data_IF_182164800790
#
_entry.id   IF_182164800790
#
_cell.length_a   1.000
_cell.length_b   1.000
_cell.length_c   1.000
_cell.angle_alpha   90.00
_cell.angle_beta   90.00
_cell.angle_gamma   90.00
#
_symmetry.space_group_name_H-M   'P 1'
#
loop_
_entity.id
_entity.type
_entity.pdbx_description
1 polymer ?
#
# COMPACT_ATOMS: atom_id res chain seq x y z
N UNK A 1 10.65 32.28 1.40
CA UNK A 1 10.90 30.61 2.17
C UNK A 1 9.49 30.83 3.15
N UNK A 2 8.48 29.58 2.98
CA UNK A 2 7.63 29.44 4.32
C UNK A 2 8.41 28.96 5.41
N UNK A 3 7.32 28.79 6.49
CA UNK A 3 7.77 28.48 7.46
C UNK A 3 8.07 26.99 7.89
N UNK A 4 7.91 26.39 6.72
CA UNK A 4 8.17 24.79 6.30
C UNK A 4 9.32 24.12 6.00
N UNK A 5 9.78 24.51 5.05
CA UNK A 5 11.08 24.53 4.65
C UNK A 5 12.30 25.08 4.83
N UNK A 6 13.41 24.35 5.18
CA UNK A 6 14.64 24.52 5.20
C UNK A 6 14.85 25.63 6.63
N UNK A 7 13.91 25.57 7.53
CA UNK A 7 13.88 26.45 8.83
C UNK A 7 14.31 24.97 10.36
N UNK A 8 14.55 23.81 9.93
CA UNK A 8 15.41 23.33 11.14
C UNK A 8 16.98 23.04 10.73
N UNK A 9 17.27 22.48 11.84
CA UNK A 9 18.70 22.16 11.81
C UNK A 9 18.57 20.81 11.69
N UNK A 10 19.61 19.81 11.68
CA UNK A 10 19.52 18.14 12.10
C UNK A 10 19.12 17.85 13.13
N UNK A 11 19.54 18.40 14.19
CA UNK A 11 19.58 18.76 15.67
C UNK A 11 18.03 18.38 16.12
N UNK A 12 17.66 19.69 15.92
CA UNK A 12 16.19 20.09 15.76
C UNK A 12 15.45 19.34 15.66
N UNK A 13 15.82 18.64 14.36
CA UNK A 13 14.80 17.26 14.13
C UNK A 13 14.91 16.44 14.79
N UNK A 14 16.25 16.14 14.76
CA UNK A 14 16.31 14.67 15.97
C UNK A 14 15.59 14.64 17.12
N UNK A 15 15.31 16.45 17.75
CA UNK A 15 14.88 16.23 19.06
C UNK A 15 13.10 15.66 19.01
N UNK A 16 12.70 16.05 18.05
CA UNK A 16 11.83 15.74 18.36
C UNK A 16 11.09 14.13 17.47
N UNK A 17 12.00 13.00 17.33
CA UNK A 17 12.47 12.06 17.48
C UNK A 17 11.86 11.00 18.44
N UNK A 18 10.53 11.03 19.34
CA UNK A 18 10.39 10.20 19.83
C UNK A 18 9.15 8.90 19.81
N UNK A 19 9.79 7.98 20.36
CA UNK A 19 8.78 6.67 20.31
C UNK A 19 7.22 7.27 19.59
N UNK A 20 6.95 6.67 19.23
CA UNK A 20 5.15 6.96 19.00
C UNK A 20 4.61 6.89 20.15
N UNK A 21 3.55 7.77 20.90
CA UNK A 21 3.01 7.69 22.43
C UNK A 21 1.75 6.69 21.97
N UNK A 22 1.16 7.00 20.85
CA UNK A 22 -0.53 6.56 20.60
C UNK A 22 -0.21 5.61 19.76
N UNK A 23 -0.30 4.14 20.62
CA UNK A 23 -0.49 2.63 19.33
C UNK A 23 -1.54 2.61 19.21
N UNK A 24 -1.85 2.34 18.12
CA UNK A 24 -2.86 1.61 17.82
C UNK A 24 -2.88 0.28 18.60
N UNK A 25 -4.33 -0.90 18.91
CA UNK A 25 -3.80 -1.99 19.01
C UNK A 25 -3.85 -2.91 17.81
N UNK A 26 -2.95 -4.00 18.27
CA UNK A 26 -2.32 -5.03 17.03
C UNK A 26 -4.13 -5.81 17.14
N UNK A 27 -3.75 -6.36 15.51
CA UNK A 27 -5.26 -7.31 15.23
C UNK A 27 -5.51 -8.30 16.31
N UNK A 28 -6.87 -8.45 16.55
CA UNK A 28 -7.05 -9.30 17.28
C UNK A 28 -7.32 -10.67 16.81
N UNK A 29 -7.26 -11.61 17.82
CA UNK A 29 -7.63 -13.20 17.80
C UNK A 29 -8.79 -13.32 17.05
N UNK A 30 -10.16 -12.35 17.64
CA UNK A 30 -11.59 -12.50 17.48
C UNK A 30 -11.38 -12.08 15.58
N UNK A 31 -11.00 -10.71 15.09
CA UNK A 31 -10.26 -9.95 14.28
C UNK A 31 -10.07 -10.96 13.06
N UNK A 32 -9.26 -12.10 13.41
CA UNK A 32 -8.45 -12.82 12.39
C UNK A 32 -9.99 -14.16 11.88
N UNK A 33 -10.44 -14.87 13.21
CA UNK A 33 -11.69 -15.51 13.13
C UNK A 33 -12.50 -15.16 11.69
N UNK A 34 -13.42 -13.47 11.81
CA UNK A 34 -14.06 -12.97 11.69
C UNK A 34 -13.46 -13.02 9.97
N UNK A 35 -12.37 -12.38 9.50
CA UNK A 35 -11.54 -12.89 8.43
C UNK A 35 -11.63 -14.31 8.12
N UNK A 36 -11.43 -15.22 8.31
CA UNK A 36 -11.42 -16.74 8.18
C UNK A 36 -12.93 -17.14 7.85
N UNK A 37 -14.49 -17.24 8.37
CA UNK A 37 -15.54 -16.67 8.33
C UNK A 37 -16.09 -16.11 6.97
N UNK A 38 -15.38 -14.78 6.83
CA UNK A 38 -16.19 -13.91 5.11
C UNK A 38 -15.03 -14.91 4.06
N UNK A 39 -13.64 -15.27 4.48
CA UNK A 39 -13.24 -16.32 3.51
C UNK A 39 -14.30 -16.92 3.18
N UNK A 40 -14.70 -18.10 3.67
CA UNK A 40 -16.07 -19.01 3.63
C UNK A 40 -17.01 -18.64 3.12
N UNK A 41 -17.75 -17.70 3.40
CA UNK A 41 -18.62 -17.13 2.56
C UNK A 41 -18.22 -16.48 1.27
N UNK A 42 -17.38 -16.30 1.00
CA UNK A 42 -17.07 -16.32 -0.22
C UNK A 42 -16.70 -17.18 -1.06
N UNK A 43 -15.89 -17.94 -0.76
CA UNK A 43 -15.79 -19.61 -1.13
C UNK A 43 -16.94 -19.85 -1.79
N UNK A 44 -17.96 -19.99 -0.68
CA UNK A 44 -19.19 -20.44 -1.08
C UNK A 44 -20.03 -19.74 -2.08
N UNK A 45 -19.66 -17.95 -2.63
CA UNK A 45 -20.71 -17.52 -3.47
C UNK A 45 -19.44 -17.98 -4.69
N UNK A 46 -18.17 -18.23 -4.93
CA UNK A 46 -17.65 -18.21 -5.92
C UNK A 46 -17.49 -19.62 -6.70
N UNK A 47 -18.17 -20.72 -5.59
CA UNK A 47 -17.97 -22.17 -5.76
C UNK A 47 -17.15 -22.78 -6.07
N UNK A 48 -16.10 -22.32 -5.05
CA UNK A 48 -15.09 -23.22 -4.99
C UNK A 48 -15.40 -23.65 -3.03
N UNK A 49 -14.40 -25.00 -2.78
CA UNK A 49 -14.17 -26.11 -1.70
C UNK A 49 -12.89 -25.56 -0.40
N UNK A 50 -12.25 -24.79 -1.44
CA UNK A 50 -11.19 -24.85 -0.71
C UNK A 50 -10.18 -23.61 -0.89
N UNK A 51 -9.57 -22.35 0.04
CA UNK A 51 -8.59 -21.38 -0.51
C UNK A 51 -7.08 -21.94 0.06
N UNK A 52 -6.14 -21.37 -0.50
CA UNK A 52 -4.94 -22.18 -0.22
C UNK A 52 -4.22 -20.47 -0.77
N UNK A 53 -4.09 -19.86 0.67
CA UNK A 53 -2.71 -18.63 0.64
C UNK A 53 -1.40 -18.59 1.01
N UNK A 54 -0.32 -18.19 0.14
CA UNK A 54 1.31 -18.51 0.25
C UNK A 54 1.76 -17.58 1.22
N UNK A 55 2.84 -17.43 1.81
CA UNK A 55 3.68 -16.59 2.58
C UNK A 55 3.66 -15.21 1.93
N UNK A 56 3.11 -14.21 2.53
CA UNK A 56 3.27 -12.80 2.27
C UNK A 56 2.07 -12.24 2.53
N UNK A 57 1.44 -11.22 2.51
CA UNK A 57 0.21 -10.31 3.01
C UNK A 57 -1.17 -10.82 3.05
N UNK A 58 -1.01 -12.12 2.22
CA UNK A 58 -2.65 -12.77 2.04
C UNK A 58 -2.42 -13.81 3.22
N UNK A 59 -1.19 -14.84 3.38
CA UNK A 59 -1.02 -15.24 4.77
C UNK A 59 -1.33 -14.63 6.19
N UNK A 60 -0.37 -13.36 6.66
CA UNK A 60 -0.46 -12.40 7.22
C UNK A 60 -1.38 -12.01 7.98
N UNK A 61 -2.79 -11.44 6.60
CA UNK A 61 -3.54 -11.30 6.69
C UNK A 61 -4.44 -12.03 7.24
N UNK A 62 -4.51 -13.54 6.97
CA UNK A 62 -5.51 -14.51 7.72
C UNK A 62 -5.37 -15.57 9.09
N UNK A 63 -3.54 -15.19 8.99
CA UNK A 63 -2.83 -15.93 10.03
C UNK A 63 -2.06 -15.39 10.98
N UNK A 64 -1.57 -14.07 10.74
CA UNK A 64 -1.09 -13.11 11.07
C UNK A 64 0.64 -13.50 11.58
N UNK A 65 0.99 -14.94 9.94
CA UNK A 65 2.37 -15.36 10.18
C UNK A 65 2.99 -13.96 8.36
N UNK A 66 3.64 -13.28 9.25
CA UNK A 66 4.86 -12.13 8.72
C UNK A 66 5.77 -12.19 7.87
N UNK A 67 5.82 -13.31 7.55
CA UNK A 67 6.91 -13.94 6.74
C UNK A 67 6.64 -13.32 4.81
N UNK A 68 7.93 -13.48 4.47
CA UNK A 68 8.01 -13.25 2.45
C UNK A 68 7.65 -14.53 1.94
N UNK A 69 7.27 -14.74 1.11
CA UNK A 69 7.48 -15.90 0.37
C UNK A 69 8.95 -16.50 -0.09
N UNK A 70 9.45 -17.73 0.03
CA UNK A 70 10.24 -18.46 -0.40
C UNK A 70 9.94 -19.61 -1.20
N UNK A 71 11.11 -19.92 -1.40
CA UNK A 71 10.78 -21.14 -2.64
C UNK A 71 10.56 -22.03 -1.47
N UNK A 72 10.58 -22.35 -0.38
CA UNK A 72 9.97 -23.17 0.74
C UNK A 72 8.41 -23.01 0.50
N UNK A 73 7.76 -24.04 0.48
CA UNK A 73 6.10 -23.97 0.99
C UNK A 73 5.65 -23.74 2.14
N UNK A 74 5.21 -22.64 2.47
CA UNK A 74 4.61 -22.16 3.56
C UNK A 74 3.16 -21.32 3.53
N UNK A 75 2.33 -22.17 4.04
CA UNK A 75 0.68 -21.93 3.15
C UNK A 75 -0.31 -21.82 3.89
N UNK A 76 -1.30 -21.67 4.16
CA UNK A 76 -3.18 -21.74 4.92
C UNK A 76 -3.72 -22.33 3.72
N UNK A 77 -4.40 -23.18 4.02
CA UNK A 77 -5.24 -24.12 3.42
C UNK A 77 -6.87 -23.79 4.22
N UNK A 78 -7.19 -22.78 4.09
CA UNK A 78 -9.04 -22.87 4.30
C UNK A 78 -10.10 -23.67 3.27
N UNK A 79 -10.45 -24.78 4.17
CA UNK A 79 -11.61 -25.18 3.54
C UNK A 79 -12.61 -24.83 4.11
N UNK A 80 -14.01 -24.81 4.15
CA UNK A 80 -15.44 -24.66 3.85
C UNK A 80 -16.26 -25.31 5.91
N UNK A 81 -15.60 -25.48 6.18
CA UNK A 81 -14.76 -26.31 7.38
C UNK A 81 -14.28 -26.42 7.99
N UNK A 82 -14.47 -26.81 9.64
CA UNK A 82 -13.08 -27.34 10.21
C UNK A 82 -11.85 -26.09 10.40
N UNK A 83 -11.48 -26.43 11.13
CA UNK A 83 -9.52 -25.59 11.56
C UNK A 83 -8.64 -25.08 10.17
N UNK A 84 -8.43 -23.96 9.71
CA UNK A 84 -7.70 -23.94 8.84
C UNK A 84 -6.65 -24.99 9.28
N UNK A 85 -5.64 -25.50 7.76
CA UNK A 85 -4.33 -26.40 7.87
C UNK A 85 -3.49 -25.17 7.24
N UNK A 86 -2.32 -25.51 8.18
CA UNK A 86 -1.19 -24.67 7.62
C UNK A 86 0.30 -25.47 7.56
N UNK A 87 0.74 -25.45 6.05
CA UNK A 87 1.89 -26.16 5.65
C UNK A 87 2.56 -25.59 5.73
N UNK A 88 3.47 -26.32 6.39
CA UNK A 88 4.93 -25.61 6.96
C UNK A 88 6.39 -26.69 6.56
N UNK A 89 7.19 -26.12 6.46
CA UNK A 89 8.74 -26.74 6.85
C UNK A 89 8.88 -27.51 7.90
N UNK A 90 8.93 -28.84 8.67
CA UNK A 90 8.89 -29.41 9.62
C UNK A 90 10.05 -28.57 10.68
N UNK A 91 11.49 -27.86 10.36
CA UNK A 91 12.25 -27.21 10.77
C UNK A 91 11.65 -26.47 11.29
N UNK A 92 10.60 -25.36 10.86
CA UNK A 92 10.58 -23.91 11.18
C UNK A 92 9.22 -24.22 11.84
N UNK A 93 8.43 -25.34 12.33
CA UNK A 93 7.49 -25.46 13.39
C UNK A 93 7.79 -24.38 14.59
N UNK A 94 8.79 -24.34 15.20
CA UNK A 94 8.64 -23.48 16.58
C UNK A 94 8.94 -22.25 16.13
N UNK A 95 8.96 -21.02 14.76
CA UNK A 95 9.42 -20.10 14.82
C UNK A 95 7.72 -19.61 14.13
N UNK A 96 7.14 -21.11 13.47
CA UNK A 96 5.82 -20.56 13.25
C UNK A 96 4.67 -20.38 14.04
N UNK A 97 5.18 -21.22 15.31
CA UNK A 97 4.19 -21.22 16.60
C UNK A 97 4.50 -19.52 17.63
N UNK A 98 5.74 -19.09 17.19
CA UNK A 98 5.94 -17.99 18.13
C UNK A 98 5.19 -16.42 17.20
N UNK A 99 4.90 -16.70 16.01
CA UNK A 99 3.79 -15.87 15.08
C UNK A 99 2.86 -15.93 15.40
N UNK A 100 2.18 -17.43 14.78
CA UNK A 100 0.65 -17.71 14.54
C UNK A 100 -0.30 -17.11 15.64
N UNK A 101 -1.49 -16.34 14.79
CA UNK A 101 -2.77 -15.35 15.53
C UNK A 101 -3.95 -16.40 15.74
N UNK A 102 -3.84 -17.51 15.39
CA UNK A 102 -5.14 -18.67 14.94
C UNK A 102 -4.63 -19.77 15.51
N UNK A 103 -5.60 -20.73 15.83
CA UNK A 103 -5.84 -21.90 15.96
C UNK A 103 -5.57 -22.46 14.77
N UNK A 104 -4.28 -23.53 14.49
CA UNK A 104 -4.19 -24.16 12.60
C UNK A 104 -3.81 -25.60 13.27
N UNK A 105 -4.23 -26.09 12.26
CA UNK A 105 -3.82 -27.56 11.90
C UNK A 105 -2.14 -27.70 11.40
N UNK A 106 -1.04 -28.00 11.54
CA UNK A 106 -0.14 -28.01 10.86
C UNK A 106 0.28 -29.26 10.26
N UNK A 107 0.82 -29.00 8.63
CA UNK A 107 0.70 -30.30 7.89
C UNK A 107 2.65 -29.75 7.64
N UNK A 108 3.34 -30.73 8.48
CA UNK A 108 4.68 -30.51 8.36
C UNK A 108 5.64 -31.24 7.14
N UNK A 109 6.42 -31.26 6.45
CA UNK A 109 6.86 -31.47 5.45
C UNK A 109 8.21 -31.52 5.77
N UNK A 110 9.06 -32.57 5.62
CA UNK A 110 10.90 -32.34 5.83
C UNK A 110 11.28 -32.39 4.64
N UNK A 111 12.84 -31.54 4.13
CA UNK A 111 12.99 -30.76 2.77
C UNK A 111 12.96 -31.66 1.75
N UNK A 112 12.75 -33.13 1.75
CA UNK A 112 12.90 -34.09 0.37
C UNK A 112 11.14 -34.02 0.18
N UNK A 113 10.34 -34.27 1.46
CA UNK A 113 9.28 -33.98 0.80
C UNK A 113 8.07 -33.42 -0.12
N UNK A 114 7.07 -33.59 -1.00
CA UNK A 114 6.59 -32.58 -1.69
C UNK A 114 4.99 -32.23 -0.84
N UNK A 115 5.63 -30.64 -0.85
CA UNK A 115 4.55 -29.99 -0.05
C UNK A 115 3.35 -29.70 -0.42
N UNK A 116 3.21 -29.86 -1.99
CA UNK A 116 1.92 -30.07 -3.02
C UNK A 116 1.10 -31.17 -2.61
N UNK A 117 2.02 -32.42 -2.57
CA UNK A 117 0.85 -33.38 -1.44
C UNK A 117 0.41 -33.47 -0.48
N UNK A 118 0.79 -32.73 0.23
CA UNK A 118 -0.08 -32.65 2.01
C UNK A 118 -1.10 -31.54 1.04
N UNK A 119 -1.05 -30.52 0.43
CA UNK A 119 -2.50 -29.70 0.41
C UNK A 119 -3.47 -30.77 -0.30
N UNK A 120 -3.11 -31.23 -1.51
CA UNK A 120 -4.07 -32.24 -2.18
C UNK A 120 -4.44 -33.60 -1.04
N UNK A 121 -3.68 -33.94 -0.21
CA UNK A 121 -4.79 -34.51 0.74
C UNK A 121 -5.26 -34.08 1.80
N UNK A 122 -4.64 -32.48 2.23
CA UNK A 122 -5.66 -31.95 3.04
C UNK A 122 -7.59 -32.05 2.26
N UNK A 123 -7.24 -31.52 1.12
CA UNK A 123 -8.45 -31.36 0.60
C UNK A 123 -9.08 -32.43 0.39
N UNK A 124 -8.40 -33.58 0.24
CA UNK A 124 -9.29 -34.91 0.25
C UNK A 124 -9.50 -35.38 1.25
N UNK A 125 -9.02 -35.21 2.60
CA UNK A 125 -9.57 -35.58 3.98
C UNK A 125 -11.07 -34.92 4.41
N UNK A 126 -10.98 -33.45 3.41
CA UNK A 126 -11.85 -32.50 3.93
C UNK A 126 -12.93 -32.83 2.90
N UNK A 127 -13.02 -33.36 1.73
CA UNK A 127 -13.86 -33.57 0.66
C UNK A 127 -13.67 -32.07 -0.03
N UNK A 128 -12.94 -31.25 -0.33
CA UNK A 128 -12.82 -30.27 -1.27
C UNK A 128 -12.49 -30.75 -2.67
N UNK A 129 -13.20 -30.23 -3.78
CA UNK A 129 -12.54 -30.69 -4.91
C UNK A 129 -12.02 -29.36 -5.79
N UNK A 130 -12.61 -28.13 -5.78
CA UNK A 130 -12.38 -26.53 -6.09
C UNK A 130 -11.34 -26.18 -5.20
N UNK A 131 -9.73 -25.81 -5.90
CA UNK A 131 -9.30 -24.91 -5.12
C UNK A 131 -9.19 -23.36 -5.66
N UNK A 132 -9.23 -22.59 -4.61
CA UNK A 132 -9.15 -21.20 -4.83
C UNK A 132 -7.68 -20.87 -4.60
N UNK A 133 -6.77 -20.65 -5.47
CA UNK A 133 -5.48 -20.42 -5.35
C UNK A 133 -5.25 -18.93 -5.51
N UNK A 134 -4.04 -18.09 -4.18
CA UNK A 134 -3.56 -16.88 -4.15
C UNK A 134 -3.31 -16.50 -5.36
N UNK A 135 -3.42 -14.98 -6.21
CA UNK A 135 -3.05 -14.70 -6.99
C UNK A 135 -1.53 -14.49 -7.53
N UNK A 136 -0.96 -14.10 -5.57
CA UNK A 136 0.19 -13.31 -5.05
C UNK A 136 1.05 -14.80 -4.95
N UNK A 137 0.67 -16.04 -5.32
CA UNK A 137 1.47 -17.48 -5.11
C UNK A 137 1.88 -17.36 -6.16
N UNK A 138 3.83 -17.51 -6.43
CA UNK A 138 4.15 -18.09 -7.46
C UNK A 138 3.65 -18.99 -8.11
N UNK A 139 4.30 -18.68 -9.36
CA UNK A 139 3.71 -19.59 -10.49
C UNK A 139 4.27 -21.51 -10.35
N UNK A 140 5.18 -21.38 -9.48
CA UNK A 140 5.47 -22.48 -9.38
C UNK A 140 4.46 -23.50 -8.05
N UNK A 141 4.37 -22.49 -7.36
CA UNK A 141 3.07 -23.50 -6.46
C UNK A 141 1.79 -24.23 -7.24
N UNK A 142 1.35 -23.21 -8.85
CA UNK A 142 0.33 -23.91 -9.30
C UNK A 142 0.92 -25.10 -9.86
N UNK A 143 2.12 -24.83 -10.47
CA UNK A 143 2.82 -26.20 -11.07
C UNK A 143 2.82 -27.44 -10.33
N UNK A 144 3.57 -27.34 -9.11
CA UNK A 144 3.27 -28.22 -7.87
C UNK A 144 2.02 -28.61 -7.77
N UNK A 145 0.54 -28.30 -7.67
CA UNK A 145 -0.41 -28.74 -6.81
C UNK A 145 -1.13 -29.16 -8.22
N UNK A 146 -0.71 -29.13 -9.61
CA UNK A 146 -1.13 -29.57 -11.05
C UNK A 146 -0.80 -31.03 -10.89
N UNK A 147 0.46 -31.50 -10.23
CA UNK A 147 0.73 -33.36 -10.44
C UNK A 147 -0.18 -33.28 -9.02
N UNK A 148 -0.86 -33.47 -8.56
CA UNK A 148 -1.55 -33.50 -7.43
C UNK A 148 -3.39 -33.87 -7.97
N UNK A 149 -3.24 -32.30 -8.24
CA UNK A 149 -5.01 -32.27 -8.84
C UNK A 149 -5.29 -32.33 -9.60
N UNK A 150 -6.87 -31.82 -10.86
CA UNK A 150 -7.04 -31.63 -12.13
C UNK A 150 -6.56 -30.16 -12.10
N UNK A 151 -6.27 -29.71 -13.28
CA UNK A 151 -5.96 -28.33 -13.15
C UNK A 151 -6.92 -27.25 -13.72
N UNK A 152 -8.21 -28.03 -13.96
CA UNK A 152 -9.92 -27.33 -14.06
C UNK A 152 -10.00 -27.37 -12.66
N UNK A 153 -9.88 -27.79 -11.52
CA UNK A 153 -10.24 -27.53 -10.33
C UNK A 153 -9.49 -26.14 -9.60
N UNK A 154 -8.45 -25.77 -10.22
CA UNK A 154 -7.75 -25.01 -9.26
C UNK A 154 -8.26 -23.13 -10.08
N UNK A 155 -8.83 -22.42 -9.45
CA UNK A 155 -9.42 -21.45 -9.78
C UNK A 155 -8.72 -19.83 -9.18
N UNK A 156 -8.82 -18.95 -9.78
CA UNK A 156 -7.98 -17.46 -9.51
C UNK A 156 -9.12 -16.92 -7.87
N UNK A 157 -8.19 -16.84 -7.09
CA UNK A 157 -8.71 -16.54 -5.38
C UNK A 157 -9.42 -14.98 -5.01
N UNK A 158 -8.63 -14.24 -6.68
CA UNK A 158 -8.58 -12.50 -5.83
C UNK A 158 -10.33 -12.36 -5.56
N UNK A 159 -11.44 -12.62 -6.08
CA UNK A 159 -12.51 -12.32 -5.78
C UNK A 159 -12.76 -12.62 -3.92
N UNK A 160 -11.95 -13.73 -3.72
CA UNK A 160 -12.23 -13.71 -2.05
C UNK A 160 -11.28 -12.86 -1.48
N UNK A 161 -9.68 -13.37 -1.73
CA UNK A 161 -8.98 -12.02 -0.93
C UNK A 161 -9.50 -10.72 -1.57
N UNK A 162 -9.38 -10.24 -1.81
CA UNK A 162 -10.11 -8.76 -2.22
C UNK A 162 -11.20 -8.69 -1.33
N UNK A 163 -12.24 -9.79 -1.54
CA UNK A 163 -13.47 -9.39 -1.05
C UNK A 163 -13.51 -9.72 0.44
N UNK A 164 -12.31 -9.89 0.96
CA UNK A 164 -12.04 -9.95 2.43
C UNK A 164 -11.36 -8.79 2.53
N UNK A 165 -10.16 -8.01 2.29
CA UNK A 165 -9.19 -7.34 2.50
C UNK A 165 -10.05 -5.51 1.76
N UNK A 166 -10.34 -5.53 0.82
CA UNK A 166 -10.98 -4.69 0.29
C UNK A 166 -10.80 -3.62 1.61
N UNK A 167 -12.45 -3.49 1.94
CA UNK A 167 -12.40 -2.89 3.75
C UNK A 167 -12.01 -3.09 4.81
N UNK A 168 -12.05 -2.29 4.94
CA UNK A 168 -10.88 -2.18 6.19
C UNK A 168 -12.04 -2.41 7.06
N UNK A 169 -11.81 -3.08 8.69
CA UNK A 169 -12.30 -3.00 9.69
C UNK A 169 -11.45 -1.53 10.56
N UNK A 170 -12.09 -0.83 11.78
CA UNK A 170 -12.00 -0.18 12.68
C UNK A 170 -10.47 -0.31 12.99
N UNK A 171 -10.08 -1.59 13.10
CA UNK A 171 -8.18 -1.50 13.94
C UNK A 171 -7.28 -1.79 12.89
N UNK A 172 -8.31 -1.76 11.30
CA UNK A 172 -6.66 -2.03 10.37
C UNK A 172 -6.98 0.03 10.24
N UNK A 173 -7.80 0.42 10.16
CA UNK A 173 -7.87 1.78 9.46
C UNK A 173 -7.10 2.42 10.71
N UNK A 174 -7.35 2.33 12.25
CA UNK A 174 -6.26 2.85 13.09
C UNK A 174 -4.81 2.97 13.37
N UNK A 175 -4.44 1.34 12.71
CA UNK A 175 -3.14 0.63 12.37
C UNK A 175 -2.80 1.58 11.01
N UNK A 176 -3.55 1.99 9.99
CA UNK A 176 -2.74 2.41 8.83
C UNK A 176 -2.85 4.07 9.15
N UNK A 177 -3.68 4.31 10.07
CA UNK A 177 -3.40 6.34 10.59
C UNK A 177 -2.32 6.24 11.22
N UNK A 178 -1.67 5.36 12.40
CA UNK A 178 -0.81 5.33 12.89
C UNK A 178 0.40 5.47 12.13
N UNK A 179 0.56 5.07 10.83
CA UNK A 179 1.33 4.76 10.00
C UNK A 179 1.92 5.99 9.36
N UNK A 180 0.62 6.59 9.17
CA UNK A 180 0.45 7.59 8.47
C UNK A 180 0.45 9.12 8.83
N UNK A 181 0.11 8.81 10.35
CA UNK A 181 0.87 10.10 10.78
C UNK A 181 2.26 9.99 11.00
N UNK A 182 2.81 9.19 11.41
CA UNK A 182 4.36 8.94 11.67
C UNK A 182 5.06 9.13 10.93
N UNK A 183 4.28 8.76 9.30
CA UNK A 183 5.32 9.04 7.68
C UNK A 183 5.31 10.69 7.70
N UNK A 184 3.83 11.34 7.84
CA UNK A 184 3.58 12.43 8.14
C UNK A 184 4.45 13.43 8.85
N UNK A 185 4.63 12.91 10.30
CA UNK A 185 5.74 14.04 10.82
C UNK A 185 7.02 13.62 10.26
N UNK A 186 8.01 12.61 9.40
CA UNK A 186 8.77 12.51 8.82
C UNK A 186 8.84 13.75 7.91
N UNK A 187 7.67 13.33 6.99
CA UNK A 187 7.89 14.19 5.66
C UNK A 187 7.91 15.63 6.45
N UNK A 188 7.32 16.11 7.17
CA UNK A 188 7.59 17.76 7.62
C UNK A 188 9.24 17.88 7.93
N UNK A 189 9.38 17.25 9.06
CA UNK A 189 10.86 16.89 9.31
C UNK A 189 12.22 17.24 8.02
N UNK A 190 11.67 16.49 7.08
CA UNK A 190 13.04 16.04 6.07
C UNK A 190 12.42 17.56 5.28
N UNK A 191 11.32 17.73 5.47
CA UNK A 191 11.47 19.12 4.60
C UNK A 191 11.93 20.92 5.30
N UNK A 192 11.78 20.00 6.42
CA UNK A 192 12.53 21.01 7.36
C UNK A 192 13.45 21.12 7.45
N UNK A 193 14.64 20.37 6.86
CA UNK A 193 16.53 20.21 6.97
C UNK A 193 16.29 20.48 5.78
N UNK A 194 15.80 20.24 4.78
CA UNK A 194 16.16 20.95 3.25
C UNK A 194 16.96 21.94 3.47
N UNK A 195 18.31 21.93 2.81
CA UNK A 195 19.09 23.04 2.60
C UNK A 195 19.70 22.77 1.30
N UNK A 196 20.38 24.25 0.70
CA UNK A 196 21.20 24.16 -0.38
C UNK A 196 22.42 23.32 -0.04
N UNK A 197 22.91 22.42 -1.52
CA UNK A 197 23.15 21.55 -1.44
C UNK A 197 23.07 20.04 -0.84
N UNK A 198 21.75 19.77 0.46
CA UNK A 198 21.44 18.62 0.72
C UNK A 198 21.56 17.62 -0.34
N UNK A 199 22.13 16.81 -0.24
CA UNK A 199 22.09 15.43 -1.01
C UNK A 199 20.48 14.42 -0.57
N UNK A 200 20.02 14.11 -1.75
CA UNK A 200 19.33 12.91 -1.82
C UNK A 200 18.98 11.69 -0.64
N UNK A 201 20.40 11.25 -1.09
CA UNK A 201 20.74 10.20 -0.19
C UNK A 201 20.96 10.57 1.41
N UNK A 202 21.09 11.84 1.56
CA UNK A 202 21.02 12.32 3.28
C UNK A 202 19.72 12.28 3.21
N UNK A 203 18.58 13.12 2.65
CA UNK A 203 17.64 12.96 3.10
C UNK A 203 16.97 11.50 3.01
N UNK A 204 17.05 10.72 2.48
CA UNK A 204 16.72 9.27 2.42
C UNK A 204 17.09 8.24 3.64
N UNK A 205 18.51 8.43 4.48
CA UNK A 205 18.71 8.61 5.22
C UNK A 205 17.95 9.23 6.90
N UNK A 206 17.63 9.94 6.67
CA UNK A 206 17.54 10.91 7.61
C UNK A 206 15.94 9.87 7.79
N UNK A 207 15.29 9.67 6.34
CA UNK A 207 13.94 9.48 6.69
C UNK A 207 13.77 8.17 7.24
N UNK A 208 14.44 7.05 6.49
CA UNK A 208 14.50 5.76 7.27
C UNK A 208 14.98 6.13 8.69
N UNK A 209 15.86 6.80 9.26
CA UNK A 209 16.40 6.86 10.93
C UNK A 209 14.74 7.44 11.98
N UNK A 210 14.31 8.72 10.56
CA UNK A 210 13.14 9.49 11.48
C UNK A 210 12.10 7.97 11.94
N UNK A 211 11.88 6.96 10.39
CA UNK A 211 10.91 6.30 11.33
C UNK A 211 10.98 5.18 11.89
N UNK A 212 12.38 4.93 11.83
CA UNK A 212 13.14 3.76 12.99
C UNK A 212 12.70 4.43 14.61
N UNK A 213 12.87 5.88 14.23
CA UNK A 213 12.92 6.54 15.75
C UNK A 213 11.55 6.51 16.34
N UNK A 214 10.40 6.87 15.49
CA UNK A 214 9.11 6.85 15.66
C UNK A 214 8.42 4.86 16.28
N UNK A 215 9.04 4.51 15.99
CA UNK A 215 8.79 2.91 16.08
C UNK A 215 8.18 2.52 14.59
N UNK A 216 8.80 2.42 13.84
CA UNK A 216 8.18 1.77 12.96
C UNK A 216 8.34 0.35 12.23
N UNK A 217 7.84 -0.53 11.79
CA UNK A 217 8.03 -1.64 12.12
C UNK A 217 9.45 -2.51 11.49
N UNK A 218 9.95 -1.71 10.51
CA UNK A 218 11.49 -1.89 10.04
C UNK A 218 12.26 -0.36 9.26
N UNK A 219 11.51 0.83 9.94
CA UNK A 219 11.89 2.16 9.04
C UNK A 219 11.38 2.81 8.25
N UNK A 220 11.81 3.39 6.62
CA UNK A 220 10.90 3.20 5.69
C UNK A 220 11.21 1.80 4.98
N UNK A 221 9.57 1.43 4.28
CA UNK A 221 9.50 0.80 3.41
C UNK A 221 10.14 0.55 1.95
N UNK A 222 9.91 1.88 2.21
CA UNK A 222 10.37 2.97 0.66
C UNK A 222 10.62 4.05 0.75
N UNK A 223 11.46 4.88 -0.17
CA UNK A 223 11.51 6.12 -0.50
C UNK A 223 12.44 6.47 -1.42
N UNK A 224 11.57 7.46 -2.16
CA UNK A 224 11.79 8.11 -3.49
C UNK A 224 12.49 9.72 -3.00
N UNK A 225 13.43 10.11 -3.47
CA UNK A 225 13.75 11.84 -3.28
C UNK A 225 14.51 11.98 -4.41
N UNK A 226 13.57 13.18 -5.13
CA UNK A 226 14.09 13.70 -6.25
C UNK A 226 13.88 15.06 -6.41
N UNK A 227 14.95 15.39 -7.15
CA UNK A 227 15.46 17.62 -7.15
C UNK A 227 14.71 17.43 -8.80
N UNK A 228 14.00 18.47 -9.04
CA UNK A 228 14.24 19.46 -10.27
C UNK A 228 13.82 18.48 -11.70
N UNK A 229 14.48 18.24 -12.97
CA UNK A 229 13.98 17.58 -13.62
C UNK A 229 14.08 16.05 -13.49
N UNK A 230 14.61 15.63 -11.91
CA UNK A 230 14.30 14.22 -12.08
C UNK A 230 12.80 13.79 -11.41
N UNK A 231 12.34 15.16 -10.91
CA UNK A 231 10.83 14.89 -10.98
C UNK A 231 9.91 14.20 -11.61
N UNK A 232 10.39 14.46 -13.16
CA UNK A 232 9.32 14.44 -14.13
C UNK A 232 9.34 12.75 -14.36
N UNK A 233 9.83 11.95 -13.64
CA UNK A 233 9.64 10.25 -13.70
C UNK A 233 9.05 9.82 -12.50
N UNK A 234 8.09 9.10 -12.59
CA UNK A 234 6.73 8.83 -11.30
C UNK A 234 7.95 7.74 -10.36
N UNK A 235 8.31 6.94 -10.86
CA UNK A 235 9.25 5.71 -10.80
C UNK A 235 10.38 6.07 -10.20
N UNK A 236 11.14 7.29 -10.05
CA UNK A 236 12.55 7.53 -9.49
C UNK A 236 13.64 7.28 -11.51
N UNK A 237 14.83 7.74 -11.08
CA UNK A 237 15.57 7.65 -12.00
C UNK A 237 16.84 7.41 -10.59
N UNK A 238 18.03 6.48 -10.94
CA UNK A 238 19.30 6.67 -10.41
C UNK A 238 19.94 7.36 -10.26
N UNK A 239 21.02 7.59 -9.04
CA UNK A 239 21.69 9.20 -9.22
C UNK A 239 21.83 9.90 -7.59
N UNK A 240 22.51 10.01 -7.11
CA UNK A 240 22.46 11.22 -6.02
C UNK A 240 22.74 12.60 -6.30
N UNK A 241 21.65 13.21 -6.60
CA UNK A 241 21.42 14.69 -6.56
C UNK A 241 21.65 15.68 -5.33
N UNK A 242 22.23 16.64 -5.69
CA UNK A 242 22.40 17.68 -4.66
C UNK A 242 21.59 19.16 -4.88
N UNK A 243 20.39 19.06 -3.86
CA UNK A 243 19.19 20.34 -4.18
C UNK A 243 19.65 22.13 -4.31
N UNK A 244 19.25 22.36 -5.67
CA UNK A 244 19.29 23.64 -5.42
C UNK A 244 18.38 24.54 -5.58
N UNK A 245 18.72 25.76 -5.19
CA UNK A 245 17.18 26.88 -5.20
C UNK A 245 16.99 26.82 -6.69
N UNK A 246 15.18 27.08 -6.71
CA UNK A 246 14.67 26.91 -7.69
C UNK A 246 14.25 25.57 -8.47
N UNK A 247 14.42 24.51 -7.56
CA UNK A 247 14.19 23.14 -7.63
C UNK A 247 13.12 22.53 -6.82
N UNK A 248 12.13 21.71 -7.79
CA UNK A 248 11.52 21.29 -7.10
C UNK A 248 11.93 20.14 -6.29
N UNK A 249 11.42 19.40 -4.90
CA UNK A 249 11.51 18.61 -4.33
C UNK A 249 10.07 17.31 -4.07
N UNK A 250 10.43 16.56 -4.77
CA UNK A 250 9.71 15.14 -4.64
C UNK A 250 9.97 14.72 -3.24
N UNK A 251 9.13 13.78 -2.85
CA UNK A 251 9.82 12.73 -1.33
C UNK A 251 8.20 11.90 -1.43
N UNK A 252 8.44 10.67 -2.09
CA UNK A 252 7.89 9.74 -1.79
C UNK A 252 8.50 8.77 -0.19
N UNK A 253 7.55 8.31 0.12
CA UNK A 253 8.16 7.55 1.27
C UNK A 253 6.53 6.91 2.04
N UNK A 254 6.77 5.81 3.04
CA UNK A 254 6.15 5.54 3.68
C UNK A 254 6.41 4.30 5.09
N UNK A 255 5.96 3.69 5.49
CA UNK A 255 6.15 2.85 6.93
C UNK A 255 5.29 1.65 7.01
N UNK A 256 5.90 1.04 7.45
CA UNK A 256 4.53 0.10 8.26
C UNK A 256 4.40 0.08 10.04
N UNK A 257 3.46 -0.04 10.23
CA UNK A 257 2.82 -0.56 11.56
C UNK A 257 2.11 -1.90 11.66
N UNK A 258 2.30 -2.79 12.29
CA UNK A 258 2.12 -4.29 12.24
C UNK A 258 1.26 -4.88 10.58
N UNK A 259 2.43 -3.92 9.71
CA UNK A 259 2.43 -4.30 8.23
C UNK A 259 1.55 -3.50 7.63
N UNK A 260 0.38 -2.65 8.07
CA UNK A 260 -0.43 -1.78 7.37
C UNK A 260 0.14 -0.80 7.13
N UNK A 261 0.48 -0.24 5.98
CA UNK A 261 1.46 0.53 4.93
C UNK A 261 1.00 2.29 5.35
N UNK A 262 1.38 2.96 5.78
CA UNK A 262 1.69 4.45 4.69
C UNK A 262 2.50 4.63 3.73
N UNK A 263 1.91 5.61 2.83
CA UNK A 263 2.33 5.79 1.71
C UNK A 263 1.81 7.41 1.28
N UNK A 264 2.95 8.29 1.10
CA UNK A 264 3.01 9.78 0.90
C UNK A 264 3.61 10.44 0.11
N UNK A 265 3.30 11.11 -0.77
CA UNK A 265 4.10 11.99 -1.73
C UNK A 265 3.64 13.26 -1.16
N UNK A 266 4.78 13.76 -1.04
CA UNK A 266 4.97 15.62 -1.35
C UNK A 266 6.01 15.83 -2.45
N UNK A 267 5.31 16.84 -2.95
CA UNK A 267 6.02 17.86 -3.91
C UNK A 267 6.08 19.01 -3.65
N UNK A 268 7.09 20.24 -3.59
CA UNK A 268 7.54 21.47 -2.99
C UNK A 268 8.56 22.05 -3.33
N UNK A 269 8.41 23.29 -3.36
CA UNK A 269 9.77 24.12 -4.09
C UNK A 269 10.72 24.39 -3.28
N UNK A 270 11.95 24.58 -3.41
CA UNK A 270 13.30 25.12 -2.22
C UNK A 270 13.31 26.36 -3.17
N UNK A 271 13.25 27.68 -2.72
CA UNK A 271 13.55 28.85 -3.17
C UNK A 271 11.77 29.14 -3.88
N UNK A 272 12.36 29.86 -4.80
CA UNK A 272 11.21 30.74 -6.13
C UNK A 272 10.93 30.04 -6.75
N UNK A 273 9.61 29.12 -7.25
CA UNK A 273 8.86 28.71 -8.26
C UNK A 273 8.29 29.59 -9.20
N UNK A 274 8.57 29.44 -10.47
CA UNK A 274 8.42 29.68 -11.56
C UNK A 274 6.98 29.73 -11.95
N UNK A 275 6.38 30.13 -12.74
CA UNK A 275 4.91 30.73 -13.02
C UNK A 275 4.69 29.07 -13.66
N UNK A 276 5.30 28.28 -14.29
CA UNK A 276 4.92 27.29 -15.08
C UNK A 276 5.01 26.06 -13.48
N UNK A 277 5.71 26.33 -12.72
CA UNK A 277 5.68 25.28 -11.39
C UNK A 277 4.55 25.41 -10.64
N UNK A 278 4.52 26.69 -10.42
CA UNK A 278 3.47 27.36 -9.40
C UNK A 278 1.76 26.96 -10.06
N UNK A 279 1.75 27.00 -11.37
CA UNK A 279 0.93 26.76 -12.26
C UNK A 279 0.00 25.37 -12.45
N UNK A 280 1.37 24.44 -12.43
CA UNK A 280 1.17 23.01 -12.37
C UNK A 280 0.92 22.29 -11.34
N UNK A 281 1.40 23.05 -10.04
CA UNK A 281 1.46 22.34 -8.48
C UNK A 281 0.13 22.98 -8.28
N UNK A 282 -0.71 24.43 -8.17
CA UNK A 282 -2.53 24.01 -7.81
C UNK A 282 -2.83 23.22 -8.98
N UNK A 283 -2.90 23.01 -10.21
CA UNK A 283 -3.54 22.06 -10.83
C UNK A 283 -3.49 20.64 -10.41
N UNK A 284 -2.56 20.24 -10.10
CA UNK A 284 -2.14 18.66 -9.37
C UNK A 284 -3.06 18.54 -8.20
N UNK A 285 -3.00 19.83 -7.40
CA UNK A 285 -3.66 20.07 -5.77
C UNK A 285 -5.23 20.15 -6.34
N UNK A 286 -5.99 20.62 -7.17
CA UNK A 286 -7.14 20.34 -7.65
C UNK A 286 -7.59 19.61 -8.65
N UNK A 287 -6.64 18.42 -9.43
CA UNK A 287 -7.00 17.46 -9.60
C UNK A 287 -6.87 16.41 -8.53
N UNK A 288 -6.29 16.45 -7.39
CA UNK A 288 -6.32 15.76 -6.12
C UNK A 288 -8.20 15.85 -5.84
N UNK A 289 -7.93 17.27 -5.69
CA UNK A 289 -9.08 17.50 -4.49
C UNK A 289 -10.53 16.77 -5.58
N UNK A 290 -10.64 17.48 -6.69
CA UNK A 290 -11.73 16.79 -7.51
C UNK A 290 -11.73 15.18 -7.66
N UNK A 291 -10.67 14.22 -7.55
CA UNK A 291 -10.57 13.01 -7.24
C UNK A 291 -11.41 12.94 -5.85
N UNK A 292 -10.84 13.33 -4.42
CA UNK A 292 -11.34 13.20 -3.32
C UNK A 292 -13.02 13.25 -3.05
N UNK A 293 -13.62 14.93 -3.89
CA UNK A 293 -14.72 15.09 -4.22
C UNK A 293 -15.93 14.33 -4.65
N UNK A 294 -15.40 13.21 -5.38
CA UNK A 294 -15.77 12.37 -6.39
C UNK A 294 -15.98 10.98 -5.44
N UNK A 295 -15.61 10.52 -4.07
CA UNK A 295 -15.54 9.56 -3.48
C UNK A 295 -16.59 9.50 -2.77
N UNK A 296 -17.72 9.01 -2.96
CA UNK A 296 -18.47 7.90 -1.41
C UNK A 296 -19.42 6.68 -2.16
N UNK A 297 -20.01 5.83 -0.86
CA UNK A 297 -20.28 4.60 -1.46
C UNK A 297 -21.02 4.57 -2.82
N UNK A 298 -20.70 3.60 -3.39
CA UNK A 298 -21.34 3.48 -4.89
C UNK A 298 -20.83 3.83 -5.89
N UNK A 299 -19.92 4.83 -5.99
CA UNK A 299 -19.17 5.35 -7.13
C UNK A 299 -17.96 4.42 -7.42
N UNK A 300 -18.04 4.21 -8.51
CA UNK A 300 -17.01 3.51 -9.47
C UNK A 300 -15.75 4.06 -9.43
N UNK A 301 -14.98 3.20 -9.13
CA UNK A 301 -13.55 3.59 -8.85
C UNK A 301 -12.94 4.62 -10.20
N UNK A 302 -13.47 3.81 -11.47
CA UNK A 302 -13.05 4.70 -12.86
C UNK A 302 -13.56 6.41 -12.59
N UNK A 303 -14.89 6.27 -12.23
CA UNK A 303 -15.19 7.92 -11.91
C UNK A 303 -14.21 8.60 -10.79
N UNK A 304 -13.57 8.06 -9.99
CA UNK A 304 -12.49 9.29 -9.13
C UNK A 304 -11.59 8.90 -10.20
N UNK A 305 -11.10 8.24 -11.04
CA UNK A 305 -9.94 8.78 -11.96
C UNK A 305 -10.25 9.59 -12.84
N UNK A 306 -11.57 9.64 -13.63
CA UNK A 306 -12.63 10.62 -14.52
C UNK A 306 -12.19 11.87 -13.87
N UNK A 307 -12.66 12.38 -12.69
CA UNK A 307 -13.10 13.49 -11.72
C UNK A 307 -11.14 14.21 -12.04
N UNK A 308 -10.35 13.45 -11.87
CA UNK A 308 -9.08 14.03 -11.49
C UNK A 308 -9.02 14.18 -13.15
N UNK A 309 -8.95 13.46 -13.96
CA UNK A 309 -8.62 14.18 -15.57
C UNK A 309 -9.57 14.86 -16.24
N UNK A 310 -10.71 15.01 -16.00
CA UNK A 310 -11.57 16.41 -16.15
C UNK A 310 -10.89 18.03 -15.54
N UNK A 311 -10.26 17.83 -14.80
CA UNK A 311 -9.51 19.31 -13.97
C UNK A 311 -8.61 19.23 -14.64
N UNK A 312 -7.49 18.60 -14.96
CA UNK A 312 -6.50 18.82 -16.07
C UNK A 312 -6.62 19.05 -17.76
N UNK A 313 -7.71 18.14 -17.94
CA UNK A 313 -8.14 18.26 -19.64
C UNK A 313 -8.88 19.64 -19.68
N UNK A 314 -9.54 20.38 -18.52
CA UNK A 314 -10.50 21.76 -18.54
C UNK A 314 -9.25 22.98 -18.27
N UNK A 315 -8.21 22.54 -17.71
CA UNK A 315 -6.42 22.86 -18.21
C UNK A 315 -5.79 23.31 -19.25
N UNK A 316 -6.10 22.44 -20.69
CA UNK A 316 -5.67 21.79 -21.43
C UNK A 316 -4.52 21.35 -21.90
N UNK A 317 -4.46 20.37 -20.76
CA UNK A 317 -3.14 18.85 -19.93
C UNK A 317 -4.14 17.86 -20.84
N UNK A 318 -3.35 16.86 -20.89
CA UNK A 318 -3.93 15.42 -21.60
C UNK A 318 -4.49 15.65 -22.98
N UNK A 319 -5.26 15.46 -23.43
CA UNK A 319 -6.57 13.90 -22.45
C UNK A 319 -5.91 12.70 -22.11
N UNK A 320 -6.82 12.13 -21.82
CA UNK A 320 -6.31 10.60 -21.56
C UNK A 320 -4.90 10.38 -20.56
N UNK A 321 -3.79 10.22 -20.91
CA UNK A 321 -2.56 9.85 -20.11
C UNK A 321 -1.83 10.70 -21.35
N UNK A 322 -2.14 11.52 -22.12
CA UNK A 322 -1.41 12.14 -22.91
C UNK A 322 -0.05 13.15 -22.05
N UNK A 323 0.92 13.61 -22.77
CA UNK A 323 1.70 14.87 -22.00
C UNK A 323 2.20 15.85 -22.21
N UNK A 324 2.16 17.28 -22.07
CA UNK A 324 1.83 17.26 -20.06
C UNK A 324 0.58 16.94 -19.86
N UNK A 325 0.29 15.96 -18.62
CA UNK A 325 -1.00 15.63 -17.91
C UNK A 325 -0.33 14.37 -17.19
N UNK A 326 -1.80 13.49 -17.10
CA UNK A 326 -1.90 12.30 -15.68
C UNK A 326 -1.16 10.73 -16.62
N UNK A 327 -0.13 10.52 -16.56
CA UNK A 327 0.65 9.31 -17.36
C UNK A 327 0.23 8.21 -16.65
N UNK A 328 -0.44 8.11 -15.43
CA UNK A 328 -0.96 6.25 -14.93
C UNK A 328 -2.15 6.71 -14.04
N UNK A 329 -2.92 5.81 -13.45
CA UNK A 329 -4.02 5.86 -12.88
C UNK A 329 -3.99 6.73 -11.26
N UNK A 330 -5.07 7.16 -11.14
CA UNK A 330 -5.38 8.20 -10.24
C UNK A 330 -4.94 7.60 -8.61
N UNK A 331 -4.89 6.41 -8.88
CA UNK A 331 -4.72 5.76 -7.64
C UNK A 331 -4.51 4.46 -6.94
N UNK A 332 -4.78 3.59 -6.32
CA UNK A 332 -4.56 2.66 -5.93
C UNK A 332 -4.53 2.08 -4.50
N UNK A 333 -5.35 0.83 -4.02
CA UNK A 333 -5.65 0.01 -2.95
C UNK A 333 -5.01 0.36 -2.13
N UNK A 334 -4.36 0.00 -0.45
CA UNK A 334 -3.53 -0.08 0.25
C UNK A 334 -3.98 -0.76 1.23
N UNK A 335 -3.03 -1.30 1.91
CA UNK A 335 -3.65 -1.99 3.76
C UNK A 335 -2.34 -2.79 4.05
N UNK A 336 -2.01 -4.14 4.29
CA UNK A 336 -1.18 -5.09 4.21
C UNK A 336 -0.11 -4.97 3.12
N UNK A 337 -0.36 -4.87 2.20
CA UNK A 337 0.38 -4.43 0.67
C UNK A 337 0.28 -3.19 0.64
N UNK A 338 1.40 -2.45 0.05
CA UNK A 338 1.58 -1.22 -0.42
C UNK A 338 0.50 -0.85 -1.53
N UNK A 339 0.29 -1.78 -2.40
CA UNK A 339 -0.70 -1.54 -3.69
C UNK A 339 -1.15 -3.25 -3.92
N UNK A 340 -2.73 -2.90 -3.28
CA UNK A 340 -3.91 -4.29 -3.39
C UNK A 340 -4.98 -3.14 -3.71
N UNK A 341 -5.91 -4.34 -4.04
CA UNK A 341 -7.27 -3.47 -4.91
C UNK A 341 -7.91 -2.75 -3.85
N UNK A 342 -8.88 -1.46 -3.85
CA UNK A 342 -9.44 -1.56 -5.27
C UNK A 342 -8.41 -0.25 -6.17
N UNK A 343 -8.39 -0.91 -7.57
CA UNK A 343 -7.78 0.80 -8.57
C UNK A 343 -8.48 1.53 -8.79
N UNK A 344 -8.11 2.78 -8.67
CA UNK A 344 -8.61 4.11 -8.84
C UNK A 344 -8.15 4.35 -10.45
N UNK A 345 -9.18 3.76 -11.57
CA UNK A 345 -8.32 3.68 -13.02
C UNK A 345 -9.27 3.10 -13.86
N UNK A 346 -9.43 4.26 -15.30
CA UNK A 346 -10.71 3.81 -15.88
C UNK A 346 -10.44 2.15 -16.44
N UNK A 347 -11.75 1.98 -16.43
CA UNK A 347 -12.27 0.54 -16.85
C UNK A 347 -12.88 -0.50 -15.75
N UNK A 348 -12.22 0.20 -14.33
CA UNK A 348 -12.19 -0.36 -13.10
C UNK A 348 -13.43 -0.15 -12.75
N UNK A 349 -15.01 -0.76 -12.86
CA UNK A 349 -15.97 -0.66 -12.34
C UNK A 349 -16.40 -1.07 -11.18
N UNK A 350 -15.24 -1.36 -10.36
CA UNK A 350 -15.57 -1.63 -8.68
C UNK A 350 -16.74 -0.56 -8.21
N UNK A 351 -17.81 -0.99 -7.34
CA UNK A 351 -18.21 0.49 -6.33
C UNK A 351 -17.38 0.63 -5.29
N UNK A 352 -17.08 1.44 -5.01
CA UNK A 352 -16.36 2.43 -3.69
C UNK A 352 -17.57 1.72 -2.59
N UNK A 353 -17.27 0.94 -1.52
CA UNK A 353 -17.43 0.66 -0.33
C UNK A 353 -17.08 1.17 0.90
N UNK A 354 -17.67 1.38 2.15
CA UNK A 354 -17.41 1.91 3.61
C UNK A 354 -16.25 1.20 4.08
N UNK A 355 -14.76 1.68 4.46
CA UNK A 355 -13.87 1.13 4.69
C UNK A 355 -12.92 0.51 3.75
N UNK A 356 -13.01 1.23 2.39
CA UNK A 356 -12.10 0.88 1.06
C UNK A 356 -11.30 1.75 1.65
N UNK A 357 -9.98 1.84 1.27
CA UNK A 357 -9.21 2.47 1.51
C UNK A 357 -7.72 2.65 0.41
N UNK A 358 -7.60 3.81 -0.42
CA UNK A 358 -6.45 3.89 -1.43
C UNK A 358 -5.83 5.75 -1.57
N UNK A 359 -4.50 5.12 -2.37
CA UNK A 359 -4.16 6.77 -2.57
C UNK A 359 -4.87 7.38 -3.46
N UNK A 360 -4.86 8.61 -3.60
CA UNK A 360 -5.11 9.51 -4.75
C UNK A 360 -4.30 10.76 -4.87
N UNK A 361 -3.30 10.37 -5.81
CA UNK A 361 -2.32 11.05 -6.43
C UNK A 361 -2.21 11.17 -8.15
N UNK A 362 -3.15 11.83 -8.67
CA UNK A 362 -3.28 12.36 -9.75
C UNK A 362 -1.77 13.09 -11.01
N UNK A 363 -0.57 12.77 -10.57
CA UNK A 363 0.68 13.18 -10.55
C UNK A 363 0.52 13.79 -11.99
N UNK A 364 1.06 14.77 -12.31
CA UNK A 364 0.98 15.93 -13.22
C UNK A 364 2.54 15.75 -13.55
N UNK A 365 3.03 15.22 -15.23
CA UNK A 365 4.25 15.27 -15.94
C UNK A 365 4.16 16.44 -16.73
N UNK A 366 5.31 17.06 -16.57
CA UNK A 366 5.41 18.11 -17.96
C UNK A 366 6.94 17.41 -18.22
N UNK A 367 6.93 16.94 -19.77
CA UNK A 367 8.30 16.01 -20.75
C UNK A 367 9.12 16.84 -20.36
N UNK A 368 10.51 16.58 -20.24
CA UNK A 368 11.80 17.39 -20.29
C UNK A 368 11.98 18.35 -19.03
N UNK A 369 11.02 18.66 -18.15
CA UNK A 369 11.34 19.83 -17.15
C UNK A 369 10.89 19.18 -15.76
N UNK A 370 9.68 18.51 -15.38
CA UNK A 370 9.41 18.39 -14.07
C UNK A 370 8.00 17.52 -14.08
N UNK A 371 7.65 17.23 -12.80
CA UNK A 371 6.49 16.72 -12.35
C UNK A 371 5.94 16.90 -11.12
N UNK A 372 5.06 16.86 -10.34
CA UNK A 372 4.32 17.35 -9.35
C UNK A 372 2.95 16.09 -8.85
N UNK A 373 3.79 15.29 -8.01
CA UNK A 373 3.10 14.25 -7.31
C UNK A 373 2.19 14.94 -6.06
N UNK A 374 1.16 14.73 -5.75
CA UNK A 374 0.51 14.95 -4.45
C UNK A 374 0.17 13.77 -4.29
N UNK A 375 0.27 13.08 -2.86
CA UNK A 375 -0.19 11.48 -2.34
C UNK A 375 -0.53 11.49 -1.20
N UNK A 376 -1.96 11.37 -1.04
CA UNK A 376 -2.63 11.17 0.59
C UNK A 376 -3.83 10.22 0.14
N UNK A 377 -3.97 9.17 1.14
CA UNK A 377 -4.85 8.29 1.35
C UNK A 377 -6.23 8.33 1.89
N UNK A 378 -6.91 7.86 1.56
CA UNK A 378 -8.54 8.07 1.98
C UNK A 378 -9.37 6.84 2.47
N UNK A 379 -9.93 7.04 3.16
CA UNK A 379 -10.92 5.76 3.51
C UNK A 379 -12.39 6.32 2.97
N UNK A 380 -13.26 5.31 2.63
CA UNK A 380 -14.18 5.53 2.28
C UNK A 380 -15.01 5.30 3.56
N UNK A 381 -16.12 6.48 3.66
CA UNK A 381 -17.15 6.82 5.14
C UNK A 381 -18.65 6.45 4.34
N UNK A 382 -19.61 5.95 5.41
CA UNK A 382 -21.13 6.14 5.05
C UNK A 382 -21.23 7.03 4.13
N UNK A 383 -20.54 7.76 3.65
CA UNK A 383 -21.46 9.19 3.51
C UNK A 383 -20.71 9.60 2.43
N UNK A 384 -19.68 9.53 2.40
CA UNK A 384 -18.08 10.06 1.43
C UNK A 384 -17.22 9.49 1.89
N UNK A 385 -15.99 10.21 1.76
CA UNK A 385 -14.41 9.68 2.38
C UNK A 385 -13.92 11.17 3.24
N UNK A 386 -13.25 10.30 4.26
CA UNK A 386 -12.01 10.78 4.77
C UNK A 386 -11.01 10.55 4.71
N UNK A 387 -9.53 11.53 4.46
CA UNK A 387 -8.33 11.82 4.42
C UNK A 387 -7.93 11.15 6.04
N UNK A 388 -6.79 10.25 5.50
CA UNK A 388 -5.82 9.70 6.83
C UNK A 388 -4.82 11.11 6.97
N UNK A 389 -4.70 11.61 5.43
CA UNK A 389 -3.65 12.91 5.98
C UNK A 389 -4.11 14.11 5.27
N UNK A 390 -3.71 15.28 5.90
CA UNK A 390 -4.08 16.33 5.49
C UNK A 390 -4.02 16.42 3.53
N UNK A 391 -4.77 17.34 2.74
CA UNK A 391 -3.58 17.35 1.30
C UNK A 391 -2.54 18.58 1.97
N UNK A 392 -1.44 18.57 0.72
CA UNK A 392 -0.79 19.68 0.84
C UNK A 392 -1.44 21.41 0.53
N UNK A 393 -0.85 22.27 1.07
CA UNK A 393 -1.93 23.52 1.08
C UNK A 393 -0.99 24.48 -0.03
N UNK A 394 0.23 24.82 -0.16
CA UNK A 394 0.57 25.67 -1.27
C UNK A 394 1.63 24.92 -1.89
N UNK A 395 2.56 25.51 -2.81
CA UNK A 395 4.04 24.69 -3.77
C UNK A 395 5.01 25.06 -2.60
N UNK A 396 4.72 26.17 -1.71
CA UNK A 396 5.83 26.50 -0.69
C UNK A 396 5.36 25.79 0.82
N UNK A 397 4.31 25.38 1.08
CA UNK A 397 3.42 24.83 1.98
C UNK A 397 2.86 23.20 2.08
N UNK A 398 3.66 22.94 2.11
CA UNK A 398 3.60 21.18 1.79
C UNK A 398 2.35 20.39 3.11
N UNK A 399 2.30 20.76 4.45
CA UNK A 399 1.75 20.76 5.34
C UNK A 399 0.85 21.59 5.31
N UNK A 400 -0.72 21.21 6.02
CA UNK A 400 -1.67 21.63 6.32
C UNK A 400 -1.79 22.20 7.99
#
# INVERSE_FOLDING_TARGET
>A
MSAQIGHLTLAEAQAQLQPWAQRAPAISGAEYQQRIERARMLLRTLGADALLVGAGTSLRYFAGVPWGASERLVALLVTLEGDPLLVCPAFEEGSLDAVLKIPARKRLWEEHEDPHALVAQAMAERGARTLALDPGAAFAIHTGLRAHLDPRSIVDAAPVIDGCRLCKSPAELALMQQACDMTLHVQRLAAGIAREGIGTDELVRFIDTAHRALGADNGSTFCIVQYGHATAFPHGIPGVQHLREGELVLIDTGCTVQGYHSDITRTWIFGTPDDEQRRIWELEKAAQAAAFAAIRPGVACEDVDNAARKVLEAAGLGPDYRLPGLPHRTGHGCGLAIHEAPYLVRGNRTALQPGMCASNEPMIVVPGRFGVRLEDHFHVTGDGAQWFTPPSVAIDRPFA
#
